data_IF_250342062938
#
_entry.id   IF_250342062938
#
_cell.length_a   1.000
_cell.length_b   1.000
_cell.length_c   1.000
_cell.angle_alpha   90.00
_cell.angle_beta   90.00
_cell.angle_gamma   90.00
#
_symmetry.space_group_name_H-M   'P 1'
#
loop_
_entity.id
_entity.type
_entity.pdbx_description
1 polymer ?
#
# COMPACT_ATOMS: atom_id res chain seq x y z
N UNK A 1 -18.87 -15.58 21.85
CA UNK A 1 -18.46 -15.54 20.59
C UNK A 1 -17.26 -15.03 20.65
N UNK A 2 -15.78 -14.89 20.21
CA UNK A 2 -15.19 -13.69 19.97
C UNK A 2 -15.46 -13.44 18.51
N UNK A 3 -15.10 -11.76 18.86
CA UNK A 3 -15.45 -10.65 17.50
C UNK A 3 -14.64 -11.38 16.41
N UNK A 4 -15.73 -11.45 15.06
CA UNK A 4 -14.70 -12.42 13.99
C UNK A 4 -14.29 -11.02 13.47
N UNK A 5 -14.42 -10.11 13.28
CA UNK A 5 -13.99 -8.79 12.88
C UNK A 5 -13.32 -7.66 13.68
N UNK A 6 -12.35 -6.40 13.07
CA UNK A 6 -11.90 -5.74 13.87
C UNK A 6 -12.23 -4.55 12.86
N UNK A 7 -13.59 -3.72 13.33
CA UNK A 7 -13.08 -2.52 11.58
C UNK A 7 -14.02 -1.41 13.09
N UNK A 8 -13.85 -0.10 12.41
CA UNK A 8 -13.73 1.16 13.29
C UNK A 8 -14.97 1.34 13.88
N UNK A 9 -16.05 0.97 13.20
CA UNK A 9 -17.89 1.13 13.30
C UNK A 9 -18.29 0.46 12.62
N UNK A 10 -19.45 -1.21 12.80
CA UNK A 10 -19.96 -1.06 12.25
C UNK A 10 -21.37 -0.75 12.09
N UNK A 11 -21.53 0.42 12.60
CA UNK A 11 -23.22 1.08 11.68
C UNK A 11 -22.96 1.39 10.53
N UNK A 12 -21.29 2.25 9.91
CA UNK A 12 -21.27 2.24 8.81
C UNK A 12 -21.72 1.55 7.47
N UNK A 13 -21.62 0.32 7.77
CA UNK A 13 -22.07 -1.18 7.01
C UNK A 13 -23.14 -0.78 5.86
N UNK A 14 -24.47 0.06 6.35
CA UNK A 14 -25.16 0.76 5.22
C UNK A 14 -25.15 1.55 4.32
N UNK A 15 -23.93 2.47 4.69
CA UNK A 15 -23.41 3.51 4.07
C UNK A 15 -22.28 2.85 2.95
N UNK A 16 -21.38 1.94 3.22
CA UNK A 16 -20.39 0.96 2.85
C UNK A 16 -21.24 0.05 1.72
N UNK A 17 -22.42 -0.36 1.88
CA UNK A 17 -23.39 -0.70 0.99
C UNK A 17 -24.01 -0.05 -0.24
N UNK A 18 -24.10 1.31 0.38
CA UNK A 18 -24.44 1.97 -0.97
C UNK A 18 -23.26 2.20 -2.01
N UNK A 19 -22.40 2.69 -1.47
CA UNK A 19 -21.15 2.75 -2.43
C UNK A 19 -20.68 1.76 -2.78
N UNK A 20 -21.07 0.26 -2.81
CA UNK A 20 -20.56 -1.03 -3.44
C UNK A 20 -21.45 -0.87 -4.37
N UNK A 21 -22.89 -0.28 -4.17
CA UNK A 21 -24.12 -0.82 -5.07
C UNK A 21 -23.44 0.20 -6.63
N UNK A 22 -22.94 0.87 -5.96
CA UNK A 22 -22.26 2.43 -7.00
C UNK A 22 -20.75 1.77 -7.78
N UNK A 23 -20.13 1.17 -7.27
CA UNK A 23 -18.97 0.58 -7.37
C UNK A 23 -19.27 -0.40 -8.41
N UNK A 24 -19.69 -1.59 -8.03
CA UNK A 24 -20.50 -2.71 -9.16
C UNK A 24 -20.59 -1.95 -10.67
N UNK A 25 -21.43 -0.82 -10.63
CA UNK A 25 -22.01 -0.81 -11.58
C UNK A 25 -20.13 -0.16 -12.37
N UNK A 26 -19.39 0.15 -11.78
CA UNK A 26 -18.16 1.01 -12.43
C UNK A 26 -16.52 -0.14 -12.54
N UNK A 27 -17.51 -1.45 -12.17
CA UNK A 27 -16.29 -2.57 -12.21
C UNK A 27 -16.90 -3.32 -13.07
N UNK A 28 -17.00 -3.67 -14.09
CA UNK A 28 -18.06 -4.56 -15.00
C UNK A 28 -16.97 -5.92 -15.19
N UNK A 29 -15.57 -5.80 -14.96
CA UNK A 29 -15.14 -7.04 -15.16
C UNK A 29 -15.25 -8.10 -14.03
N UNK A 30 -15.12 -7.24 -12.76
CA UNK A 30 -15.84 -8.47 -11.71
C UNK A 30 -17.02 -8.68 -11.40
N UNK A 31 -18.16 -7.83 -12.23
CA UNK A 31 -19.38 -8.30 -12.37
C UNK A 31 -19.33 -9.13 -13.14
N UNK A 32 -18.54 -9.23 -14.54
CA UNK A 32 -18.59 -10.38 -15.26
C UNK A 32 -18.05 -11.69 -14.85
N UNK A 33 -16.88 -11.97 -14.21
CA UNK A 33 -16.78 -12.66 -13.65
C UNK A 33 -17.50 -13.60 -12.48
N UNK A 34 -18.48 -12.72 -11.90
CA UNK A 34 -19.37 -13.10 -10.95
C UNK A 34 -20.65 -13.89 -12.09
N UNK A 35 -21.03 -13.22 -13.27
CA UNK A 35 -21.82 -13.83 -14.15
C UNK A 35 -21.04 -15.08 -14.86
N UNK A 36 -20.14 -15.16 -14.87
CA UNK A 36 -19.47 -16.07 -16.21
C UNK A 36 -18.92 -17.37 -14.94
N UNK A 37 -18.69 -17.57 -13.68
CA UNK A 37 -17.71 -18.27 -13.11
C UNK A 37 -18.64 -18.60 -11.79
N UNK A 38 -19.92 -17.96 -11.14
CA UNK A 38 -20.53 -17.77 -10.10
C UNK A 38 -21.48 -19.09 -9.62
N UNK A 39 -21.86 -19.69 -10.80
CA UNK A 39 -22.47 -21.35 -10.59
C UNK A 39 -21.44 -22.30 -10.96
N UNK A 40 -20.47 -22.38 -11.51
CA UNK A 40 -19.58 -23.04 -11.20
C UNK A 40 -18.64 -22.65 -10.11
N UNK A 41 -18.74 -21.94 -9.63
CA UNK A 41 -17.95 -21.55 -7.96
C UNK A 41 -16.16 -22.59 -8.00
N UNK A 42 -15.37 -21.79 -8.94
CA UNK A 42 -14.24 -22.60 -9.15
C UNK A 42 -13.29 -22.42 -7.94
N UNK A 43 -13.33 -21.44 -7.15
CA UNK A 43 -12.98 -21.25 -6.04
C UNK A 43 -12.87 -22.02 -4.35
N UNK A 44 -14.30 -22.70 -4.90
CA UNK A 44 -14.96 -23.81 -3.89
C UNK A 44 -14.18 -24.76 -2.84
N UNK A 45 -13.25 -24.02 -1.88
CA UNK A 45 -12.53 -24.83 -1.03
C UNK A 45 -11.08 -24.22 -0.71
N UNK A 46 -10.94 -23.09 -1.40
CA UNK A 46 -10.05 -22.05 -1.45
C UNK A 46 -10.58 -21.11 0.01
N UNK A 47 -9.34 -21.08 0.79
CA UNK A 47 -9.32 -20.27 2.02
C UNK A 47 -8.30 -19.15 2.01
N UNK A 48 -8.73 -17.91 1.15
CA UNK A 48 -7.64 -16.61 0.82
C UNK A 48 -7.69 -15.95 1.70
N UNK A 49 -6.12 -15.51 2.65
CA UNK A 49 -5.79 -14.56 3.22
C UNK A 49 -5.35 -12.99 2.02
N UNK A 50 -6.41 -12.66 2.52
CA UNK A 50 -6.38 -11.01 1.76
C UNK A 50 -5.39 -9.97 2.77
N UNK A 51 -4.28 -9.49 1.84
CA UNK A 51 -3.64 -8.40 2.46
C UNK A 51 -3.34 -6.97 1.75
N UNK A 52 -4.31 -6.27 1.58
CA UNK A 52 -4.65 -5.30 0.27
C UNK A 52 -5.58 -4.40 1.14
N UNK A 53 -5.16 -3.18 0.55
CA UNK A 53 -5.86 -1.91 1.01
C UNK A 53 -7.61 -2.15 1.32
N UNK A 54 -7.72 -1.81 2.30
CA UNK A 54 -9.60 -1.97 2.81
C UNK A 54 -10.46 -1.33 2.05
N UNK A 55 -11.02 -1.13 1.12
CA UNK A 55 -11.58 -0.11 0.37
C UNK A 55 -13.08 -0.79 -0.25
N UNK A 56 -13.60 0.01 -0.55
CA UNK A 56 -14.46 -0.17 -1.59
C UNK A 56 -14.60 -0.94 -2.65
N UNK A 57 -13.59 -0.94 -3.66
CA UNK A 57 -13.00 -1.50 -4.92
C UNK A 57 -12.82 -2.43 -4.30
N UNK A 58 -12.01 -2.45 -3.31
CA UNK A 58 -11.58 -4.42 -2.59
C UNK A 58 -12.71 -4.83 -1.98
N UNK A 59 -13.28 -4.26 -1.74
CA UNK A 59 -15.07 -4.90 -0.86
C UNK A 59 -15.64 -5.42 -2.23
N UNK A 60 -15.79 -4.71 -3.39
CA UNK A 60 -16.05 -5.60 -4.68
C UNK A 60 -15.19 -7.11 -4.86
N UNK A 61 -13.98 -6.87 -4.98
CA UNK A 61 -13.30 -8.09 -5.14
C UNK A 61 -13.30 -8.93 -4.41
N UNK A 62 -13.28 -8.60 -3.16
CA UNK A 62 -13.89 -9.96 -1.79
C UNK A 62 -14.84 -10.08 -1.70
N UNK A 63 -16.31 -9.80 -2.30
CA UNK A 63 -17.73 -10.36 -2.36
C UNK A 63 -17.64 -11.09 -3.75
N UNK A 64 -16.82 -10.78 -4.61
CA UNK A 64 -16.45 -11.61 -6.02
C UNK A 64 -15.94 -12.49 -5.62
N UNK A 65 -14.55 -13.23 -5.09
CA UNK A 65 -14.20 -14.26 -4.37
C UNK A 65 -14.53 -15.24 -3.43
N UNK A 66 -16.21 -14.19 -2.75
CA UNK A 66 -17.07 -15.36 -2.26
C UNK A 66 -18.28 -15.80 -3.26
N UNK A 67 -18.67 -14.99 -4.21
CA UNK A 67 -19.33 -15.09 -5.04
C UNK A 67 -18.52 -16.52 -5.96
N UNK A 68 -17.40 -16.57 -5.93
CA UNK A 68 -16.50 -17.67 -6.51
C UNK A 68 -16.59 -18.92 -5.58
N UNK A 69 -17.02 -18.84 -4.48
CA UNK A 69 -16.95 -19.81 -3.85
C UNK A 69 -15.86 -19.95 -2.70
N UNK A 70 -14.58 -19.00 -2.63
CA UNK A 70 -13.77 -18.54 -1.61
C UNK A 70 -14.45 -18.73 -0.01
N UNK A 71 -13.41 -19.33 0.52
CA UNK A 71 -13.78 -18.59 2.17
C UNK A 71 -12.75 -17.68 2.41
N UNK A 72 -12.87 -16.40 3.30
CA UNK A 72 -12.05 -15.17 3.00
C UNK A 72 -11.91 -14.48 3.94
N UNK A 73 -10.39 -14.18 4.56
CA UNK A 73 -10.27 -13.19 5.67
C UNK A 73 -9.67 -12.09 5.15
N UNK A 74 -9.80 -11.12 5.76
CA UNK A 74 -9.13 -10.11 5.23
C UNK A 74 -8.49 -8.90 6.37
N UNK A 75 -6.94 -8.25 5.75
CA UNK A 75 -7.09 -6.92 6.18
C UNK A 75 -6.29 -6.30 5.66
N UNK A 76 -6.06 -4.83 5.42
CA UNK A 76 -5.32 -3.42 4.92
C UNK A 76 -3.56 -3.94 5.28
N UNK A 77 -3.34 -3.41 3.52
CA UNK A 77 -1.99 -3.87 3.93
C UNK A 77 -1.34 -2.20 4.18
N UNK A 78 -1.93 -1.12 4.59
CA UNK A 78 -1.61 0.05 4.51
C UNK A 78 -2.22 0.42 6.02
N UNK A 79 -1.88 1.37 6.65
CA UNK A 79 -2.41 1.97 8.22
C UNK A 79 -3.16 3.02 7.82
N UNK A 80 -2.96 3.77 7.01
CA UNK A 80 -4.06 4.73 6.53
C UNK A 80 -4.99 4.62 5.37
N UNK A 81 -5.29 3.61 4.67
CA UNK A 81 -5.96 3.41 2.99
C UNK A 81 -7.34 2.93 3.51
N UNK A 82 -7.34 2.23 4.78
CA UNK A 82 -8.72 1.85 5.00
C UNK A 82 -9.84 3.03 4.68
N UNK A 83 -10.85 2.44 3.94
CA UNK A 83 -11.97 2.79 4.49
C UNK A 83 -13.15 2.71 5.10
N UNK A 84 -13.52 2.81 6.19
CA UNK A 84 -14.30 2.28 7.62
C UNK A 84 -15.51 1.59 7.02
N UNK A 85 -16.29 2.33 5.95
CA UNK A 85 -17.42 2.31 5.71
C UNK A 85 -17.09 1.12 5.08
N UNK A 86 -16.46 0.83 3.95
CA UNK A 86 -16.32 -0.60 3.10
C UNK A 86 -16.04 -1.58 4.41
N UNK A 87 -14.99 -1.37 5.27
CA UNK A 87 -14.41 -2.93 6.27
C UNK A 87 -15.73 -3.14 6.88
N UNK A 88 -17.21 -2.21 7.05
CA UNK A 88 -18.28 -2.34 8.18
C UNK A 88 -18.85 -3.06 7.09
N UNK A 89 -18.52 -2.76 5.74
CA UNK A 89 -20.16 -3.44 4.95
C UNK A 89 -19.74 -4.61 4.97
N UNK A 90 -18.88 -5.15 4.83
CA UNK A 90 -17.80 -6.80 4.26
C UNK A 90 -17.43 -7.55 5.77
N UNK A 91 -17.87 -6.31 6.44
CA UNK A 91 -17.88 -6.96 8.41
C UNK A 91 -19.42 -7.74 8.63
N UNK A 92 -20.27 -6.97 8.02
CA UNK A 92 -22.19 -7.38 8.21
C UNK A 92 -21.86 -8.02 7.25
N UNK A 93 -21.51 -8.50 6.28
CA UNK A 93 -21.92 -9.43 5.05
C UNK A 93 -21.14 -10.78 5.87
N UNK A 94 -20.81 -11.27 7.25
CA UNK A 94 -20.17 -12.28 7.52
C UNK A 94 -18.61 -12.59 7.46
N UNK A 95 -17.49 -11.80 6.41
CA UNK A 95 -16.88 -12.08 5.68
C UNK A 95 -15.54 -10.76 7.09
N UNK A 96 -14.95 -12.03 7.40
CA UNK A 96 -13.70 -11.74 8.88
C UNK A 96 -12.71 -10.47 7.91
N UNK A 97 -13.33 -8.99 8.81
CA UNK A 97 -12.03 -8.30 8.11
C UNK A 97 -11.28 -7.39 9.79
N UNK A 98 -10.36 -7.47 9.20
CA UNK A 98 -9.24 -7.10 10.38
C UNK A 98 -8.23 -5.26 9.99
N UNK A 99 -9.62 -4.52 10.05
CA UNK A 99 -9.13 -3.10 9.34
C UNK A 99 -9.39 -1.79 9.84
N UNK A 100 -8.81 -0.66 10.38
CA UNK A 100 -9.30 0.20 10.57
C UNK A 100 -8.70 1.57 10.08
N UNK A 101 -8.82 2.64 9.47
CA UNK A 101 -8.11 3.25 9.06
C UNK A 101 -7.37 4.61 10.56
N UNK A 102 -6.02 4.59 10.31
CA UNK A 102 -5.54 4.92 11.16
C UNK A 102 -5.11 4.22 12.38
N UNK A 103 -4.77 2.75 12.16
CA UNK A 103 -4.52 1.90 13.17
C UNK A 103 -3.29 2.09 13.44
N UNK A 104 -2.58 1.94 14.25
CA UNK A 104 -0.91 1.59 14.54
C UNK A 104 -0.46 0.39 14.05
N UNK A 105 1.10 0.34 13.84
CA UNK A 105 1.98 -0.52 13.32
C UNK A 105 1.55 -2.02 14.19
N UNK A 106 1.69 -2.01 15.32
CA UNK A 106 1.39 -3.42 16.51
C UNK A 106 -0.09 -4.07 15.88
N UNK A 107 -0.81 -3.03 15.68
CA UNK A 107 -2.64 -3.68 15.09
C UNK A 107 -2.57 -4.07 13.62
N UNK A 108 -1.73 -3.34 13.10
CA UNK A 108 -1.31 -3.67 11.46
C UNK A 108 -0.98 -5.28 11.18
N UNK A 109 0.34 -5.54 12.03
CA UNK A 109 0.57 -7.25 11.89
C UNK A 109 0.08 -7.74 12.90
N UNK A 110 -1.07 -7.55 14.70
CA UNK A 110 -1.77 -8.19 14.66
C UNK A 110 -3.32 -8.49 13.47
N UNK A 111 -3.61 -7.26 13.17
CA UNK A 111 -4.37 -7.44 11.84
C UNK A 111 -4.51 -8.62 10.89
N UNK A 112 -2.99 -8.69 10.51
CA UNK A 112 -2.69 -9.35 9.58
C UNK A 112 -2.79 -10.64 10.35
N UNK A 113 -2.00 -11.55 11.32
CA UNK A 113 -2.20 -12.32 12.01
C UNK A 113 -3.33 -12.78 11.91
N UNK A 114 -4.01 -12.21 12.42
CA UNK A 114 -5.44 -12.67 12.38
C UNK A 114 -6.66 -12.81 11.37
N UNK A 115 -5.98 -12.48 9.94
CA UNK A 115 -6.67 -13.08 8.72
C UNK A 115 -6.23 -14.27 8.58
N UNK A 116 -4.69 -14.14 9.05
CA UNK A 116 -4.73 -16.34 8.62
C UNK A 116 -5.39 -16.98 9.63
N UNK A 117 -6.08 -16.72 10.47
CA UNK A 117 -7.18 -17.61 11.62
C UNK A 117 -8.12 -18.51 11.04
N UNK A 118 -7.61 -19.09 10.06
CA UNK A 118 -8.94 -20.06 9.63
C UNK A 118 -8.93 -21.88 10.25
N UNK A 119 -10.18 -21.85 10.43
CA UNK A 119 -10.54 -23.37 11.14
C UNK A 119 -9.19 -24.45 10.76
N UNK A 120 -9.60 -24.45 9.48
CA UNK A 120 -8.60 -25.60 8.88
C UNK A 120 -7.20 -24.58 8.06
N UNK A 121 -6.91 -23.84 8.59
CA UNK A 121 -5.73 -23.03 8.04
C UNK A 121 -6.07 -22.08 6.36
N UNK A 122 -5.48 -21.31 6.22
CA UNK A 122 -5.34 -20.75 5.05
C UNK A 122 -4.52 -21.88 4.07
N UNK A 123 -4.77 -21.80 2.35
CA UNK A 123 -4.35 -22.39 1.42
C UNK A 123 -3.67 -21.40 0.54
N UNK A 124 -4.39 -19.93 -0.07
CA UNK A 124 -3.64 -19.19 -0.74
C UNK A 124 -3.52 -17.96 0.14
N UNK A 125 -2.71 -16.96 -0.56
CA UNK A 125 -2.19 -15.87 -0.59
C UNK A 125 -2.66 -14.82 -1.27
N UNK A 126 -3.45 -13.43 -1.43
CA UNK A 126 -3.75 -12.74 -2.06
C UNK A 126 -3.12 -11.06 -1.63
N UNK A 127 -2.16 -10.89 -2.14
CA UNK A 127 -1.15 -9.56 -1.32
C UNK A 127 -0.90 -8.90 -2.48
N UNK A 128 -0.70 -7.54 -1.56
CA UNK A 128 -0.39 -5.85 -2.36
C UNK A 128 0.86 -5.08 -1.33
N UNK A 129 2.21 -5.83 -2.06
CA UNK A 129 3.07 -5.33 -1.09
C UNK A 129 3.70 -6.51 -0.27
N UNK A 130 3.36 -7.69 -0.55
CA UNK A 130 4.30 -8.61 -0.20
C UNK A 130 4.25 -9.10 1.50
N UNK A 131 3.40 -8.10 2.41
CA UNK A 131 3.46 -8.39 3.67
C UNK A 131 3.02 -9.72 4.35
N UNK A 132 1.72 -10.46 3.59
CA UNK A 132 1.33 -11.50 4.31
C UNK A 132 2.43 -12.64 4.21
N UNK A 133 2.95 -12.64 2.26
CA UNK A 133 3.77 -13.58 2.08
C UNK A 133 5.28 -13.46 3.07
N UNK A 134 5.64 -12.51 3.38
CA UNK A 134 6.88 -12.03 3.91
C UNK A 134 6.52 -12.52 5.57
N UNK A 135 5.56 -12.19 6.09
CA UNK A 135 5.01 -12.18 7.70
C UNK A 135 5.19 -14.17 7.56
N UNK A 136 4.52 -14.96 6.85
CA UNK A 136 5.04 -16.39 6.59
C UNK A 136 6.01 -16.79 6.73
N UNK A 137 6.51 -16.40 5.53
CA UNK A 137 8.44 -16.57 5.21
C UNK A 137 9.16 -16.52 6.22
N UNK A 138 8.61 -15.21 6.80
CA UNK A 138 10.27 -14.71 7.95
C UNK A 138 9.97 -15.67 9.59
N UNK A 139 8.45 -15.89 9.41
CA UNK A 139 8.17 -16.80 11.27
C UNK A 139 8.65 -18.09 10.41
N UNK A 140 8.36 -18.70 9.58
CA UNK A 140 9.06 -19.99 9.33
C UNK A 140 10.69 -19.85 9.52
N UNK A 141 11.26 -18.99 8.77
CA UNK A 141 12.66 -19.49 8.74
C UNK A 141 12.91 -19.15 10.59
N UNK A 142 12.08 -18.02 11.39
CA UNK A 142 12.50 -18.32 12.56
C UNK A 142 12.29 -19.30 13.44
N UNK A 143 10.89 -20.17 13.37
CA UNK A 143 10.95 -21.48 13.69
C UNK A 143 11.74 -22.66 13.21
N UNK A 144 12.29 -22.04 12.27
CA UNK A 144 13.68 -23.21 11.73
C UNK A 144 15.05 -22.88 12.36
N UNK A 145 15.00 -21.73 13.18
CA UNK A 145 16.28 -21.28 14.17
C UNK A 145 17.12 -20.40 13.32
N UNK A 146 16.53 -19.52 12.56
CA UNK A 146 17.14 -18.58 12.27
C UNK A 146 17.04 -17.55 12.83
N UNK A 147 18.15 -16.67 13.18
CA UNK A 147 17.66 -15.46 13.95
C UNK A 147 17.63 -14.20 12.93
N UNK A 148 15.98 -14.35 12.45
CA UNK A 148 15.80 -12.97 11.40
C UNK A 148 15.28 -11.81 12.21
N UNK A 149 16.25 -10.85 11.18
CA UNK A 149 16.00 -9.43 11.38
C UNK A 149 16.92 -9.18 12.99
N UNK A 150 18.14 -9.52 12.96
CA UNK A 150 18.73 -9.62 14.45
C UNK A 150 18.98 -8.38 14.66
N UNK A 151 19.00 -7.16 13.87
CA UNK A 151 19.14 -5.48 14.27
C UNK A 151 17.68 -5.12 13.66
N UNK A 152 16.66 -4.35 13.96
CA UNK A 152 15.83 -4.00 13.35
C UNK A 152 16.57 -2.78 12.60
N UNK A 153 15.90 -2.31 11.47
CA UNK A 153 16.33 -1.00 10.77
C UNK A 153 15.42 -0.05 11.25
N UNK A 154 14.20 -0.23 11.43
CA UNK A 154 12.78 0.30 11.20
C UNK A 154 11.60 0.50 12.19
N UNK A 155 10.96 1.22 12.72
CA UNK A 155 9.58 0.81 13.40
C UNK A 155 8.98 -0.78 12.92
N UNK A 156 8.62 -0.67 11.63
CA UNK A 156 7.69 -1.53 11.08
C UNK A 156 8.61 -2.99 11.36
N UNK A 157 9.98 -2.96 10.99
CA UNK A 157 10.90 -4.35 11.64
C UNK A 157 10.42 -5.28 13.17
N UNK A 158 10.92 -4.21 13.94
CA UNK A 158 10.98 -3.59 15.36
C UNK A 158 9.54 -4.38 15.72
N UNK A 159 8.67 -4.41 14.95
CA UNK A 159 6.78 -4.83 15.65
C UNK A 159 6.67 -5.78 14.69
N UNK A 160 6.89 -6.30 13.55
CA UNK A 160 7.03 -7.68 12.98
C UNK A 160 7.49 -8.69 13.67
N UNK A 161 9.12 -7.90 14.35
CA UNK A 161 10.10 -9.02 14.55
C UNK A 161 9.30 -9.49 16.30
N UNK A 162 8.48 -8.68 16.94
CA UNK A 162 7.91 -8.76 18.30
C UNK A 162 6.18 -9.60 17.97
N UNK A 163 5.83 -9.10 16.29
CA UNK A 163 4.32 -9.92 16.03
C UNK A 163 4.68 -11.71 16.16
N UNK A 164 6.33 -11.73 15.24
CA UNK A 164 6.26 -12.88 14.94
C UNK A 164 6.71 -14.15 15.92
N UNK A 165 7.43 -13.11 17.33
CA UNK A 165 7.93 -13.91 18.39
C UNK A 165 6.35 -14.23 19.54
N UNK A 166 5.44 -13.05 19.37
CA UNK A 166 4.11 -13.10 19.78
C UNK A 166 3.02 -14.90 19.42
N UNK A 167 3.46 -15.00 18.08
CA UNK A 167 2.81 -15.56 17.39
C UNK A 167 3.21 -17.18 17.60
N UNK A 168 4.61 -17.36 17.58
CA UNK A 168 5.42 -18.34 17.80
C UNK A 168 4.96 -18.72 19.33
N UNK A 169 5.33 -17.66 19.84
CA UNK A 169 5.05 -18.13 21.74
C UNK A 169 3.39 -18.88 21.66
N UNK A 170 2.30 -18.64 21.25
CA UNK A 170 1.25 -18.89 21.28
C UNK A 170 0.80 -20.02 20.27
N UNK A 171 1.54 -19.99 19.74
CA UNK A 171 0.99 -21.56 18.44
C UNK A 171 2.94 -21.95 17.68
N UNK A 172 3.62 -22.67 19.11
CA UNK A 172 4.76 -23.06 18.54
C UNK A 172 4.11 -24.30 16.71
N UNK A 173 5.56 -23.62 15.81
CA UNK A 173 5.27 -24.64 14.58
C UNK A 173 3.75 -23.91 13.81
N UNK A 174 3.45 -22.76 14.00
CA UNK A 174 2.10 -22.06 13.20
C UNK A 174 3.06 -22.13 11.41
N UNK A 175 4.03 -21.23 11.62
CA UNK A 175 4.24 -20.57 10.64
C UNK A 175 4.85 -21.32 9.44
N UNK A 176 5.35 -22.72 10.43
CA UNK A 176 6.31 -23.62 9.33
C UNK A 176 4.80 -24.68 8.33
N UNK A 177 3.93 -24.43 9.12
CA UNK A 177 2.49 -25.42 8.94
C UNK A 177 2.05 -24.19 8.13
N UNK A 178 1.99 -23.25 8.28
CA UNK A 178 1.42 -22.25 7.33
C UNK A 178 1.76 -22.33 6.13
N UNK A 179 2.98 -22.18 6.13
CA UNK A 179 3.66 -21.83 5.00
C UNK A 179 3.52 -23.55 3.91
N UNK A 180 3.84 -24.44 4.61
CA UNK A 180 3.53 -25.72 3.82
C UNK A 180 2.17 -25.83 3.35
N UNK A 181 0.90 -25.01 3.77
CA UNK A 181 -0.65 -25.33 3.20
C UNK A 181 -0.92 -24.11 2.21
N UNK A 182 0.21 -23.30 2.20
CA UNK A 182 -0.14 -22.17 1.10
C UNK A 182 0.47 -22.55 -0.46
N UNK A 183 -0.74 -22.94 -1.39
CA UNK A 183 -0.71 -23.75 -2.43
C UNK A 183 -0.22 -22.40 -3.61
N UNK A 184 -0.06 -21.09 -3.57
CA UNK A 184 0.32 -20.28 -4.01
C UNK A 184 -0.06 -18.58 -3.42
N UNK A 185 0.65 -17.80 -4.59
CA UNK A 185 0.28 -16.73 -4.05
C UNK A 185 0.03 -15.44 -5.39
N UNK A 186 -0.94 -14.76 -5.10
CA UNK A 186 -0.95 -13.74 -6.40
C UNK A 186 -0.76 -12.11 -5.89
N UNK A 187 0.60 -11.70 -6.39
CA UNK A 187 1.05 -10.01 -5.76
C UNK A 187 0.61 -9.08 -6.47
N UNK A 188 0.15 -7.90 -6.21
CA UNK A 188 -0.22 -6.77 -7.37
C UNK A 188 0.67 -5.80 -7.19
N UNK A 189 1.93 -5.56 -6.79
CA UNK A 189 2.84 -4.46 -6.89
C UNK A 189 3.80 -4.58 -7.06
N UNK A 190 4.61 -3.33 -7.90
CA UNK A 190 5.86 -3.75 -8.32
C UNK A 190 7.15 -4.03 -6.68
N UNK A 191 6.54 -3.27 -5.78
CA UNK A 191 7.25 -3.96 -4.54
C UNK A 191 7.08 -5.35 -4.16
N UNK A 192 6.05 -5.81 -4.29
CA UNK A 192 5.93 -6.77 -3.54
C UNK A 192 6.34 -8.31 -4.98
N UNK A 193 6.51 -7.63 -6.33
CA UNK A 193 6.89 -8.73 -7.15
C UNK A 193 8.27 -8.23 -7.13
N UNK A 194 9.02 -7.49 -6.30
CA UNK A 194 10.73 -7.47 -6.69
C UNK A 194 10.77 -8.29 -4.82
N UNK A 195 10.11 -8.33 -3.70
CA UNK A 195 10.62 -9.17 -2.70
C UNK A 195 10.06 -10.80 -3.49
N UNK A 196 9.57 -11.07 -4.20
CA UNK A 196 8.83 -11.52 -4.86
C UNK A 196 10.50 -12.60 -5.72
N UNK A 197 11.18 -12.34 -6.78
CA UNK A 197 11.93 -12.25 -7.11
C UNK A 197 13.01 -12.58 -6.62
N UNK A 198 13.44 -11.58 -5.31
CA UNK A 198 14.48 -11.68 -4.91
C UNK A 198 14.13 -13.27 -3.46
N UNK A 199 13.28 -13.98 -2.94
CA UNK A 199 12.60 -15.20 -2.93
C UNK A 199 13.24 -16.67 -3.63
N UNK A 200 12.86 -16.01 -4.65
CA UNK A 200 13.16 -16.98 -5.94
C UNK A 200 14.35 -16.90 -6.70
N UNK A 201 14.94 -15.97 -6.84
CA UNK A 201 16.66 -15.92 -6.60
C UNK A 201 17.90 -16.68 -5.36
N UNK A 202 17.05 -16.40 -4.20
CA UNK A 202 17.60 -17.41 -3.21
C UNK A 202 17.17 -18.46 -3.22
N UNK A 203 16.19 -19.11 -3.73
CA UNK A 203 15.42 -20.47 -3.66
C UNK A 203 15.12 -20.82 -2.30
N UNK A 204 14.51 -19.23 -1.96
CA UNK A 204 13.27 -19.28 -0.56
C UNK A 204 11.82 -18.81 -0.94
N UNK A 205 11.21 -19.16 -1.94
CA UNK A 205 10.03 -19.41 -2.00
C UNK A 205 9.35 -20.77 -2.54
N UNK A 206 8.89 -20.99 -1.98
CA UNK A 206 8.76 -22.48 -1.65
C UNK A 206 6.68 -23.03 -2.19
N UNK A 207 6.01 -21.86 -2.76
CA UNK A 207 4.72 -22.27 -3.99
C UNK A 207 4.86 -20.88 -4.91
N UNK A 208 4.33 -21.66 -5.86
CA UNK A 208 3.83 -20.96 -6.95
C UNK A 208 3.70 -19.24 -6.74
N UNK A 209 4.23 -18.17 -7.32
CA UNK A 209 3.73 -16.75 -7.33
C UNK A 209 2.86 -16.44 -8.54
N UNK A 210 2.09 -15.70 -8.69
CA UNK A 210 1.45 -15.18 -9.36
C UNK A 210 1.86 -13.51 -9.61
N UNK A 211 2.94 -13.05 -10.55
CA UNK A 211 3.11 -11.35 -11.29
C UNK A 211 1.88 -10.74 -11.36
N UNK A 212 0.85 -10.07 -10.94
CA UNK A 212 0.05 -9.57 -11.00
C UNK A 212 0.46 -8.55 -12.04
N UNK A 213 1.27 -7.73 -11.20
CA UNK A 213 1.78 -5.79 -11.71
C UNK A 213 1.75 -5.96 -13.23
N UNK A 214 2.39 -6.80 -13.34
CA UNK A 214 2.86 -7.14 -14.72
C UNK A 214 2.32 -7.61 -15.56
N UNK A 215 1.08 -7.94 -15.69
CA UNK A 215 0.09 -7.63 -16.41
C UNK A 215 -0.32 -6.51 -17.33
N UNK A 216 -0.61 -6.33 -18.94
CA UNK A 216 -0.64 -5.35 -19.27
C UNK A 216 -1.74 -4.38 -19.17
N UNK A 217 -2.72 -5.17 -18.69
CA UNK A 217 -3.98 -4.31 -17.93
C UNK A 217 -4.03 -3.90 -16.54
N UNK A 218 -2.93 -4.37 -15.85
CA UNK A 218 -2.76 -3.62 -14.58
C UNK A 218 -1.78 -2.65 -14.50
N UNK A 219 -0.39 -2.84 -14.43
CA UNK A 219 0.75 -2.02 -14.91
C UNK A 219 0.23 -0.78 -15.86
N UNK A 220 0.08 -0.88 -17.02
CA UNK A 220 -0.48 0.41 -17.76
C UNK A 220 -1.46 0.87 -17.41
N UNK A 221 -2.79 0.36 -16.83
CA UNK A 221 -3.96 0.97 -16.36
C UNK A 221 -3.65 1.66 -14.90
N UNK A 222 -3.87 0.43 -13.78
CA UNK A 222 -3.74 0.82 -12.17
C UNK A 222 -2.67 1.68 -11.78
N UNK A 223 -1.14 1.71 -12.31
CA UNK A 223 -0.03 2.68 -12.22
C UNK A 223 -0.27 3.67 -12.72
N UNK A 224 -0.57 3.81 -13.82
CA UNK A 224 -0.70 5.12 -14.73
C UNK A 224 -1.83 5.82 -14.45
N UNK A 225 -3.13 5.12 -14.98
CA UNK A 225 -4.24 6.07 -14.69
C UNK A 225 -4.69 6.04 -13.77
N UNK A 226 -4.84 5.05 -12.92
CA UNK A 226 -5.14 5.57 -11.29
C UNK A 226 -4.59 6.38 -10.24
N UNK A 227 -3.40 6.32 -10.85
CA UNK A 227 -2.14 7.56 -10.10
C UNK A 227 -2.53 8.86 -10.60
N UNK A 228 -2.97 9.06 -11.66
CA UNK A 228 -3.18 10.22 -12.83
C UNK A 228 -4.52 10.53 -11.48
N UNK A 229 -5.70 10.04 -11.56
CA UNK A 229 -6.50 10.49 -10.80
C UNK A 229 -6.54 10.99 -9.77
N UNK A 230 -6.24 9.76 -8.89
CA UNK A 230 -5.65 9.73 -7.82
C UNK A 230 -4.79 10.86 -6.90
N UNK A 231 -3.83 10.87 -7.27
CA UNK A 231 -2.75 11.78 -6.83
C UNK A 231 -2.95 13.08 -6.78
N UNK A 232 -3.35 14.02 -7.49
CA UNK A 232 -3.88 15.20 -6.74
C UNK A 232 -5.64 15.23 -6.55
N UNK A 233 -6.00 14.63 -6.25
CA UNK A 233 -7.19 14.66 -5.15
C UNK A 233 -6.97 14.45 -4.11
N UNK A 234 -5.42 13.43 -3.77
CA UNK A 234 -5.24 13.35 -2.45
C UNK A 234 -4.58 14.35 -1.81
N UNK A 235 -3.63 15.23 -2.87
CA UNK A 235 -3.18 16.51 -2.45
C UNK A 235 -4.34 17.94 -1.89
N UNK A 236 -5.46 17.71 -2.88
CA UNK A 236 -6.14 18.79 -2.75
C UNK A 236 -7.33 18.62 -1.54
N UNK A 237 -7.10 16.89 -1.46
CA UNK A 237 -7.91 16.95 0.13
C UNK A 237 -7.18 17.06 1.46
N UNK A 238 -5.96 17.02 1.06
CA UNK A 238 -5.14 17.16 2.14
C UNK A 238 -4.83 18.61 2.56
N UNK A 239 -4.28 19.78 1.35
CA UNK A 239 -4.31 20.62 1.31
C UNK A 239 -4.75 22.11 0.87
N UNK A 240 -5.74 21.82 0.59
CA UNK A 240 -7.05 22.67 -0.73
C UNK A 240 -6.26 23.35 -1.49
N UNK A 241 -4.70 23.39 -1.94
CA UNK A 241 -3.79 24.04 -2.47
C UNK A 241 -3.95 24.25 -4.13
N UNK A 242 -3.44 25.33 -4.34
CA UNK A 242 -4.19 25.31 -5.90
C UNK A 242 -2.71 25.08 -6.47
N UNK A 243 -2.98 24.39 -7.44
CA UNK A 243 -2.14 23.52 -8.52
C UNK A 243 -1.38 24.73 -9.48
N UNK A 244 -2.29 25.66 -9.84
CA UNK A 244 -1.59 26.27 -11.11
C UNK A 244 -1.21 27.14 -10.91
N UNK A 245 0.40 26.71 -12.06
CA UNK A 245 1.46 28.64 -11.66
C UNK A 245 2.55 27.59 -10.49
N UNK A 246 1.97 26.61 -9.84
CA UNK A 246 3.07 25.90 -9.07
C UNK A 246 4.26 24.93 -9.62
N UNK A 247 5.23 25.01 -8.97
CA UNK A 247 6.44 23.76 -9.70
C UNK A 247 6.05 22.77 -8.70
N UNK A 248 5.92 21.74 -9.65
CA UNK A 248 5.74 20.37 -9.12
C UNK A 248 6.91 19.47 -9.20
N UNK A 249 7.44 18.43 -8.13
CA UNK A 249 8.67 17.80 -8.68
C UNK A 249 8.35 15.88 -8.44
N UNK A 250 8.32 15.87 -9.51
CA UNK A 250 7.93 14.13 -9.47
C UNK A 250 9.37 13.25 -9.53
N UNK A 251 9.42 12.58 -8.06
CA UNK A 251 10.76 11.73 -8.29
C UNK A 251 10.35 9.80 -8.85
N UNK A 252 11.19 9.72 -10.06
CA UNK A 252 10.62 8.30 -10.66
C UNK A 252 9.56 8.46 -12.08
N UNK A 253 9.91 8.44 -12.98
CA UNK A 253 9.70 8.55 -13.45
C UNK A 253 8.62 7.05 -14.89
N UNK A 254 8.69 6.02 -13.90
CA UNK A 254 8.01 4.69 -14.08
C UNK A 254 6.47 5.03 -14.57
N UNK A 255 5.61 3.82 -14.52
CA UNK A 255 4.36 4.01 -14.64
C UNK A 255 3.72 4.85 -13.83
N UNK A 256 3.62 5.21 -12.39
CA UNK A 256 3.27 5.84 -11.49
C UNK A 256 3.90 7.40 -11.56
N UNK A 257 4.85 7.20 -11.97
CA UNK A 257 5.86 8.57 -12.10
C UNK A 257 5.09 9.80 -13.41
N UNK A 258 4.77 8.67 -14.23
CA UNK A 258 4.29 9.16 -15.57
C UNK A 258 2.78 9.60 -15.05
N UNK A 259 1.85 8.63 -14.68
CA UNK A 259 0.30 9.13 -14.09
C UNK A 259 0.72 9.95 -13.21
N UNK A 260 1.42 10.10 -12.20
CA UNK A 260 1.50 11.76 -11.23
C UNK A 260 2.18 12.57 -12.30
N UNK A 261 3.14 12.70 -12.89
CA UNK A 261 3.01 13.99 -14.00
C UNK A 261 2.38 14.26 -14.50
N UNK A 262 1.31 13.79 -15.38
CA UNK A 262 0.55 13.46 -16.10
C UNK A 262 -1.21 14.64 -14.85
N UNK A 263 -1.18 14.25 -14.08
CA UNK A 263 -2.12 14.34 -13.16
C UNK A 263 -1.58 16.13 -12.91
N UNK A 264 -0.51 16.59 -12.21
CA UNK A 264 0.14 17.51 -12.26
C UNK A 264 -0.02 18.50 -13.07
N UNK A 265 0.38 18.08 -14.32
CA UNK A 265 0.33 18.86 -14.81
C UNK A 265 -1.21 19.52 -15.46
N UNK A 266 -1.91 18.20 -15.79
CA UNK A 266 -3.34 18.68 -15.84
C UNK A 266 -4.05 19.41 -15.47
N UNK A 267 -3.61 19.57 -13.80
CA UNK A 267 -4.04 20.48 -12.76
C UNK A 267 -3.55 21.79 -13.08
N UNK A 268 -2.63 22.12 -13.67
CA UNK A 268 -1.86 23.32 -14.34
C UNK A 268 -0.35 23.43 -13.61
N UNK A 269 -0.25 22.79 -12.97
CA UNK A 269 1.49 22.54 -12.22
C UNK A 269 2.13 22.61 -13.19
N UNK A 270 3.81 23.35 -13.38
CA UNK A 270 4.71 23.00 -14.00
C UNK A 270 5.26 22.28 -13.42
N UNK A 271 5.70 20.64 -13.99
CA UNK A 271 6.26 19.44 -13.58
C UNK A 271 7.48 19.66 -14.24
N UNK A 272 8.35 18.94 -13.22
CA UNK A 272 9.63 18.56 -12.79
C UNK A 272 9.99 16.88 -12.96
N UNK A 273 10.65 16.18 -13.53
CA UNK A 273 11.42 15.26 -12.87
C UNK A 273 12.78 15.06 -12.55
N UNK A 274 12.79 13.88 -11.46
CA UNK A 274 13.95 13.39 -11.46
C UNK A 274 13.98 12.02 -11.63
N UNK A 275 15.09 11.41 -12.19
CA UNK A 275 15.41 10.01 -13.37
C UNK A 275 16.61 9.71 -12.69
N UNK A 276 16.64 7.82 -12.68
CA UNK A 276 17.91 7.20 -12.63
C UNK A 276 18.11 6.31 -14.15
N UNK A 277 17.39 6.18 -14.40
CA UNK A 277 17.13 5.44 -15.62
C UNK A 277 17.08 6.44 -16.54
N UNK A 278 18.35 6.19 -17.58
CA UNK A 278 18.35 7.41 -18.93
C UNK A 278 17.19 7.29 -20.12
N UNK A 279 16.39 6.17 -20.51
CA UNK A 279 15.22 5.31 -20.79
C UNK A 279 14.01 6.59 -20.16
N UNK A 280 13.85 6.49 -19.29
CA UNK A 280 12.59 6.81 -18.31
C UNK A 280 12.73 8.40 -18.55
N UNK A 281 14.48 8.79 -17.88
CA UNK A 281 14.46 10.61 -17.57
C UNK A 281 14.43 11.47 -19.93
N UNK A 282 14.98 10.51 -21.09
CA UNK A 282 14.50 10.69 -21.98
C UNK A 282 12.60 10.70 -22.40
N UNK A 283 12.04 10.22 -21.99
CA UNK A 283 10.90 10.15 -22.20
C UNK A 283 10.04 11.19 -21.55
N UNK A 284 10.58 11.57 -19.92
CA UNK A 284 10.17 12.43 -19.59
C UNK A 284 10.23 13.93 -20.44
N UNK A 285 11.57 14.12 -20.64
CA UNK A 285 12.30 15.19 -21.38
C UNK A 285 11.05 15.29 -23.01
N UNK A 286 11.15 14.28 -23.64
CA UNK A 286 10.08 14.13 -24.45
C UNK A 286 8.93 14.74 -24.55
N UNK A 287 7.82 14.12 -23.33
CA UNK A 287 6.67 14.37 -22.99
C UNK A 287 6.56 16.15 -22.44
N UNK A 288 7.92 17.01 -22.50
CA UNK A 288 7.91 17.99 -22.32
C UNK A 288 8.34 18.85 -20.96
N UNK A 289 8.64 17.26 -19.84
CA UNK A 289 8.88 18.20 -18.35
C UNK A 289 10.68 18.19 -18.40
N UNK A 290 10.85 19.30 -17.63
CA UNK A 290 12.57 19.42 -17.19
C UNK A 290 12.46 18.70 -16.29
N UNK A 291 14.10 17.39 -16.52
CA UNK A 291 14.79 16.71 -15.77
C UNK A 291 15.58 16.80 -15.45
N UNK A 292 15.83 16.83 -13.67
CA UNK A 292 16.69 17.72 -12.97
C UNK A 292 17.28 16.85 -11.86
N UNK A 293 18.05 17.38 -11.45
CA UNK A 293 18.39 16.54 -9.78
C UNK A 293 17.61 17.30 -8.91
N UNK A 294 17.46 16.49 -7.72
CA UNK A 294 16.28 16.87 -6.82
C UNK A 294 16.84 18.32 -6.14
N UNK A 295 17.95 18.59 -5.62
CA UNK A 295 18.94 19.32 -5.28
C UNK A 295 18.45 20.46 -5.87
N UNK A 296 18.83 20.61 -7.61
CA UNK A 296 18.44 21.97 -8.11
C UNK A 296 17.43 22.02 -7.39
N UNK A 297 16.27 21.64 -7.17
CA UNK A 297 14.67 22.26 -7.01
C UNK A 297 14.37 22.85 -5.67
N UNK A 298 15.20 22.33 -4.77
CA UNK A 298 14.92 22.54 -3.35
C UNK A 298 14.10 23.95 -2.54
N UNK A 299 14.69 24.83 -3.66
CA UNK A 299 14.60 26.11 -2.91
C UNK A 299 13.09 26.69 -3.51
N UNK A 300 12.76 26.01 -4.69
CA UNK A 300 11.85 26.83 -5.77
C UNK A 300 10.69 26.46 -5.65
N UNK A 301 10.40 25.04 -5.90
CA UNK A 301 9.64 24.01 -5.91
C UNK A 301 8.60 24.15 -4.96
N UNK A 302 7.25 23.95 -5.28
CA UNK A 302 6.12 24.02 -3.91
C UNK A 302 5.62 22.71 -3.85
N UNK A 303 5.61 21.70 -4.43
CA UNK A 303 5.35 20.30 -4.36
C UNK A 303 6.67 18.95 -4.60
N UNK A 304 6.69 18.13 -3.88
CA UNK A 304 7.72 17.06 -3.79
C UNK A 304 6.77 15.51 -3.89
N UNK A 305 6.56 14.90 -4.71
CA UNK A 305 5.74 13.64 -4.86
C UNK A 305 6.82 12.35 -5.25
N UNK A 306 7.42 11.66 -4.43
CA UNK A 306 7.65 10.34 -4.85
C UNK A 306 7.35 9.38 -4.95
N UNK A 307 7.66 8.33 -6.33
CA UNK A 307 7.05 7.59 -7.59
C UNK A 307 7.90 6.22 -7.36
N UNK A 308 9.41 6.28 -6.83
CA UNK A 308 10.26 5.45 -7.00
C UNK A 308 10.18 3.50 -7.52
N UNK A 309 9.62 3.34 -5.61
CA UNK A 309 9.72 2.01 -5.19
C UNK A 309 10.90 1.66 -4.83
N UNK A 310 12.01 3.13 -4.62
CA UNK A 310 13.14 3.10 -3.89
C UNK A 310 13.31 3.34 -2.23
N UNK A 311 14.51 3.97 -1.83
CA UNK A 311 14.47 5.03 -0.27
C UNK A 311 15.21 5.65 -0.13
N UNK A 312 15.48 6.16 0.42
CA UNK A 312 16.29 7.35 0.68
C UNK A 312 16.11 9.01 -0.45
N UNK A 313 14.92 8.92 -0.93
CA UNK A 313 14.91 9.64 -2.41
C UNK A 313 15.14 11.11 -1.60
N UNK A 314 14.31 11.75 -0.42
CA UNK A 314 13.93 12.62 -0.28
C UNK A 314 14.71 12.33 1.43
N UNK A 315 15.77 12.97 1.44
CA UNK A 315 16.67 12.95 2.64
C UNK A 315 16.54 13.87 3.76
N UNK A 316 16.69 14.18 5.33
CA UNK A 316 16.51 14.79 5.97
C UNK A 316 17.35 16.37 5.55
N UNK A 317 18.29 16.17 4.94
CA UNK A 317 19.38 17.21 4.10
C UNK A 317 18.24 18.43 3.05
N UNK A 318 17.79 17.34 2.52
CA UNK A 318 16.59 17.80 0.89
C UNK A 318 15.18 18.96 2.03
N UNK A 319 14.87 17.99 2.67
CA UNK A 319 13.76 18.81 3.38
C UNK A 319 14.16 20.19 4.38
N UNK A 320 15.23 20.13 4.99
CA UNK A 320 16.01 21.36 5.11
C UNK A 320 16.02 22.83 4.23
N UNK A 321 16.53 22.19 3.01
CA UNK A 321 16.98 23.47 2.19
C UNK A 321 15.03 23.80 1.00
N UNK A 322 14.50 23.26 1.86
CA UNK A 322 12.80 22.91 1.23
C UNK A 322 12.35 24.60 2.28
N UNK A 323 11.78 25.33 1.08
CA UNK A 323 11.50 26.56 1.10
C UNK A 323 10.13 26.60 2.35
N UNK A 324 9.50 27.20 2.89
CA UNK A 324 8.47 27.12 3.60
C UNK A 324 7.22 26.94 2.79
N UNK A 325 6.38 26.17 3.40
CA UNK A 325 5.22 25.47 2.99
C UNK A 325 5.35 24.56 1.63
N UNK A 326 6.30 23.97 1.71
CA UNK A 326 6.53 23.30 0.35
C UNK A 326 5.98 21.77 1.33
N UNK A 327 5.24 21.29 0.17
CA UNK A 327 4.24 20.01 0.31
C UNK A 327 5.24 18.84 0.04
N UNK A 328 5.14 17.72 0.95
CA UNK A 328 6.01 16.54 0.56
C UNK A 328 5.30 15.45 0.90
N UNK A 329 4.75 14.50 -0.21
CA UNK A 329 4.31 13.63 -0.25
C UNK A 329 4.25 11.89 -0.94
N UNK A 330 4.46 11.07 -0.60
CA UNK A 330 4.51 9.84 -0.96
C UNK A 330 3.31 8.83 -2.46
N UNK A 331 3.45 8.06 -2.80
CA UNK A 331 2.89 7.40 -3.60
C UNK A 331 3.56 6.25 -4.16
N UNK A 332 4.55 5.80 -4.24
CA UNK A 332 5.18 4.82 -3.59
C UNK A 332 4.61 4.06 -2.77
N UNK A 333 5.40 2.79 -2.63
CA UNK A 333 4.57 1.87 -2.03
C UNK A 333 4.81 1.38 -0.28
N UNK A 334 6.27 1.69 -0.08
CA UNK A 334 6.68 1.94 1.51
C UNK A 334 6.96 3.53 1.76
N UNK A 335 7.02 3.89 3.33
CA UNK A 335 6.92 5.44 3.59
C UNK A 335 8.42 5.85 3.64
N UNK A 336 9.61 4.65 3.48
CA UNK A 336 10.69 4.81 3.44
C UNK A 336 11.15 5.77 2.03
N UNK A 337 10.76 5.91 0.92
CA UNK A 337 11.15 6.90 -0.02
C UNK A 337 11.33 7.95 0.42
N UNK A 338 10.63 8.94 1.61
CA UNK A 338 11.28 9.85 2.35
C UNK A 338 11.83 9.39 4.28
N UNK A 339 12.31 10.36 4.31
CA UNK A 339 13.86 10.27 5.74
C UNK A 339 12.62 10.60 7.03
N UNK A 340 11.52 10.21 7.15
CA UNK A 340 10.39 11.04 7.86
C UNK A 340 10.64 10.69 8.91
N UNK A 341 11.71 9.22 9.75
CA UNK A 341 12.08 8.81 10.85
C UNK A 341 12.70 10.17 11.43
N UNK A 342 13.94 10.75 10.07
CA UNK A 342 14.65 11.93 10.79
C UNK A 342 14.34 13.28 10.93
N UNK A 343 12.94 13.29 11.18
CA UNK A 343 11.70 14.31 11.18
C UNK A 343 11.89 14.24 12.46
N UNK A 344 11.81 13.17 13.60
CA UNK A 344 10.56 12.94 14.52
C UNK A 344 11.23 13.80 15.76
N UNK A 345 12.57 14.10 15.72
CA UNK A 345 13.22 15.00 16.56
C UNK A 345 12.48 16.71 16.55
N UNK A 346 12.12 16.99 15.37
CA UNK A 346 11.14 18.32 14.91
C UNK A 346 10.21 18.37 15.72
N UNK A 347 9.81 19.69 15.87
CA UNK A 347 8.24 19.89 15.85
C UNK A 347 7.70 20.22 14.96
N UNK A 348 6.44 19.13 15.38
CA UNK A 348 5.38 18.62 14.59
C UNK A 348 4.09 19.27 15.36
N UNK A 349 3.00 20.20 14.23
CA UNK A 349 1.83 20.53 14.32
C UNK A 349 0.66 19.55 13.52
N UNK A 350 0.03 18.52 14.36
CA UNK A 350 -0.96 17.72 13.32
C UNK A 350 -1.86 18.92 13.07
N UNK A 351 -2.30 19.03 11.40
CA UNK A 351 -3.23 19.91 10.75
C UNK A 351 -4.39 19.73 10.94
N UNK A 352 -4.38 18.03 10.73
CA UNK A 352 -5.76 16.86 10.71
C UNK A 352 -5.41 15.92 10.43
N UNK A 353 -5.82 14.80 10.03
CA UNK A 353 -5.79 13.25 9.78
C UNK A 353 -4.74 13.36 8.37
N UNK A 354 -3.68 12.65 8.79
CA UNK A 354 -2.44 12.36 7.24
C UNK A 354 -2.15 13.94 6.61
N UNK A 355 -2.53 14.69 7.80
CA UNK A 355 -1.42 16.17 7.43
C UNK A 355 -0.86 17.04 8.61
N UNK A 356 0.29 16.95 8.56
CA UNK A 356 1.36 17.13 9.39
C UNK A 356 2.28 18.18 8.97
N UNK A 357 2.36 19.53 9.84
CA UNK A 357 3.47 21.00 9.63
C UNK A 357 4.64 20.54 10.18
N UNK A 358 5.86 20.65 9.56
CA UNK A 358 6.70 20.28 10.76
C UNK A 358 7.99 21.57 10.35
N UNK A 359 8.47 22.09 11.48
CA UNK A 359 8.94 23.24 11.78
C UNK A 359 10.44 22.65 11.76
N UNK A 360 11.29 22.95 10.73
CA UNK A 360 13.02 23.06 10.18
C UNK A 360 13.34 24.49 11.48
N UNK A 361 14.80 23.77 11.33
CA UNK A 361 16.04 24.83 12.59
C UNK A 361 15.76 26.07 11.59
N UNK A 362 16.27 26.28 10.11
CA UNK A 362 16.01 27.61 9.89
C UNK A 362 14.63 28.70 9.34
N UNK A 363 13.66 27.76 10.07
CA UNK A 363 12.45 28.49 10.46
C UNK A 363 10.92 28.43 9.67
N UNK A 364 11.58 27.71 8.63
CA UNK A 364 10.95 26.93 7.08
C UNK A 364 9.72 26.28 8.12
N UNK A 365 8.48 25.91 7.34
CA UNK A 365 7.66 24.90 8.06
C UNK A 365 7.78 23.66 5.95
N UNK A 366 7.31 22.94 6.65
CA UNK A 366 6.86 21.57 5.28
C UNK A 366 5.44 20.97 5.91
N UNK A 367 5.10 20.95 4.77
CA UNK A 367 3.59 20.16 5.04
C UNK A 367 3.77 18.55 4.44
N UNK A 368 4.09 17.56 5.24
CA UNK A 368 3.69 16.00 5.15
C UNK A 368 2.51 15.08 4.88
N UNK A 369 2.50 14.65 3.99
CA UNK A 369 1.44 13.89 3.64
C UNK A 369 1.50 12.40 3.56
N UNK A 370 0.52 12.43 4.46
CA UNK A 370 -0.06 10.95 4.89
C UNK A 370 1.13 9.52 5.93
#
# INVERSE_FOLDING_TARGET
MSQQYIVKDISLSDFGRKELSIAETEMPGLMALRSEYGESKPLKGARIVGSLHMTIQTAVLIETLVALGADVRWASCNIFSTQDHAAAAIAAANIPVFAIKGQSLEEHWDYLDKSFMFPDGPNMILDDGGDATLYVLLGARAEGGEDIIPVPQSEEEEVIKAQIKKRMEQSPGWFTKTRDAIKGVSEETTTGVHRLYELVKNGQLPFPAINVNDSVTKSKFDNKYGCKESLVDGIRRATDTMMAGKTAVVCGYGDVGKGSAASLRGAGARVKVTEVDPICALQAAMDGFEVVTLEDTLESADIFITTTGNKDVIRIEHMREMKDMAIVGNIGHFDNEIQVAHLKNHKWTNIKDQVDMIEMPSGNRLILLS
#
